data_IF_517422156710
#
_entry.id   IF_517422156710
#
_cell.length_a   1.000
_cell.length_b   1.000
_cell.length_c   1.000
_cell.angle_alpha   90.00
_cell.angle_beta   90.00
_cell.angle_gamma   90.00
#
_symmetry.space_group_name_H-M   'P 1'
#
loop_
_entity.id
_entity.type
_entity.pdbx_description
1 polymer ?
#
# COMPACT_ATOMS: atom_id res chain seq x y z
N UNK A 1 -6.50 4.17 -18.19
CA UNK A 1 -5.90 5.19 -18.11
C UNK A 1 -7.00 5.57 -17.67
N UNK A 2 -7.10 7.15 -16.61
CA UNK A 2 -8.50 7.83 -16.09
C UNK A 2 -8.83 9.33 -16.42
N UNK A 3 -9.20 10.19 -17.54
CA UNK A 3 -9.19 11.56 -17.38
C UNK A 3 -10.56 11.88 -16.55
N UNK A 4 -10.18 13.26 -15.72
CA UNK A 4 -11.00 13.56 -14.72
C UNK A 4 -11.48 14.36 -15.01
N UNK A 5 -12.35 15.10 -14.72
CA UNK A 5 -13.45 16.41 -15.02
C UNK A 5 -12.64 17.61 -15.01
N UNK A 6 -11.77 17.84 -14.73
CA UNK A 6 -10.79 18.99 -15.02
C UNK A 6 -9.93 18.45 -16.41
N UNK A 7 -9.69 17.36 -17.28
CA UNK A 7 -8.76 17.19 -17.97
C UNK A 7 -7.45 16.64 -17.65
N UNK A 8 -7.29 16.58 -16.31
CA UNK A 8 -6.04 15.91 -15.77
C UNK A 8 -5.98 14.63 -15.66
N UNK A 9 -5.41 13.57 -15.97
CA UNK A 9 -4.62 12.15 -16.28
C UNK A 9 -4.30 11.46 -15.00
N UNK A 10 -4.84 10.83 -14.36
CA UNK A 10 -4.57 9.78 -12.97
C UNK A 10 -4.60 8.32 -14.07
N UNK A 11 -4.17 6.99 -13.05
CA UNK A 11 -4.34 6.02 -13.53
C UNK A 11 -4.81 4.61 -12.56
N UNK A 12 -5.55 4.33 -12.99
CA UNK A 12 -6.28 3.02 -11.95
C UNK A 12 -5.78 1.62 -12.93
N UNK A 13 -5.27 0.86 -11.68
CA UNK A 13 -5.30 -0.97 -11.59
C UNK A 13 -6.41 -1.25 -13.13
N UNK A 14 -6.54 -2.05 -14.07
CA UNK A 14 -7.33 -2.32 -15.44
C UNK A 14 -6.32 -3.43 -15.84
N UNK A 15 -6.96 -4.84 -15.52
CA UNK A 15 -6.66 -5.95 -16.81
C UNK A 15 -7.49 -6.17 -17.52
N UNK A 16 -6.99 -6.52 -19.12
CA UNK A 16 -7.75 -6.30 -20.45
C UNK A 16 -8.86 -7.72 -20.37
N UNK A 17 -8.55 -8.68 -19.25
CA UNK A 17 -9.10 -9.48 -19.27
C UNK A 17 -10.43 -9.72 -18.38
N UNK A 18 -11.74 -10.11 -18.68
CA UNK A 18 -12.86 -10.33 -17.87
C UNK A 18 -13.36 -11.95 -17.76
N UNK A 19 -12.54 -13.02 -17.59
CA UNK A 19 -13.13 -14.22 -17.14
C UNK A 19 -12.47 -14.11 -15.85
N UNK A 20 -12.99 -15.65 -15.50
CA UNK A 20 -12.30 -15.50 -14.15
C UNK A 20 -10.94 -15.85 -14.11
N UNK A 21 -10.35 -15.93 -13.02
CA UNK A 21 -8.30 -16.44 -13.17
C UNK A 21 -8.38 -17.49 -12.98
N UNK A 22 -7.23 -17.98 -14.01
CA UNK A 22 -6.88 -19.43 -14.36
C UNK A 22 -6.83 -19.71 -13.08
N UNK A 23 -6.10 -19.15 -12.23
CA UNK A 23 -5.15 -19.94 -11.25
C UNK A 23 -6.37 -19.42 -9.71
N UNK A 24 -7.22 -19.03 -9.79
CA UNK A 24 -8.44 -19.16 -8.91
C UNK A 24 -9.53 -19.11 -9.79
N UNK A 25 -10.02 -19.81 -10.77
CA UNK A 25 -11.24 -20.34 -11.64
C UNK A 25 -12.21 -20.33 -10.45
N UNK A 26 -12.80 -21.38 -9.75
CA UNK A 26 -13.26 -22.07 -8.60
C UNK A 26 -13.67 -20.84 -7.48
N UNK A 27 -12.78 -20.17 -7.02
CA UNK A 27 -13.41 -19.35 -6.00
C UNK A 27 -13.83 -17.98 -6.82
N UNK A 28 -13.87 -17.54 -8.02
CA UNK A 28 -14.46 -16.37 -9.08
C UNK A 28 -15.66 -16.49 -9.17
N UNK A 29 -15.37 -18.20 -10.07
CA UNK A 29 -16.92 -18.90 -10.38
C UNK A 29 -18.12 -19.14 -9.11
N UNK A 30 -17.51 -19.23 -7.94
CA UNK A 30 -18.08 -19.11 -6.97
C UNK A 30 -18.79 -18.25 -6.32
N UNK A 31 -17.90 -17.13 -6.49
CA UNK A 31 -18.47 -15.64 -5.91
C UNK A 31 -19.28 -14.85 -6.97
N UNK A 32 -18.85 -15.15 -8.82
CA UNK A 32 -19.88 -14.55 -9.47
C UNK A 32 -21.55 -15.39 -9.29
N UNK A 33 -21.72 -16.61 -8.99
CA UNK A 33 -22.69 -17.56 -8.45
C UNK A 33 -23.50 -16.48 -7.59
N UNK A 34 -22.84 -16.21 -6.63
CA UNK A 34 -23.51 -15.53 -5.27
C UNK A 34 -23.45 -13.69 -5.22
N UNK A 35 -22.95 -13.27 -6.28
CA UNK A 35 -22.72 -11.62 -6.12
C UNK A 35 -23.88 -11.13 -6.40
N UNK A 36 -24.32 -11.66 -7.51
CA UNK A 36 -26.05 -10.83 -8.25
C UNK A 36 -25.38 -9.78 -9.09
N UNK A 37 -24.52 -9.65 -9.21
CA UNK A 37 -23.72 -9.03 -10.37
C UNK A 37 -23.34 -9.29 -11.91
N UNK A 38 -22.89 -8.50 -12.29
CA UNK A 38 -22.94 -9.28 -13.96
C UNK A 38 -21.26 -9.75 -13.51
N UNK A 39 -21.43 -11.12 -14.93
CA UNK A 39 -20.03 -11.34 -14.52
C UNK A 39 -19.11 -11.24 -14.91
N UNK A 40 -18.87 -10.42 -15.79
CA UNK A 40 -18.05 -9.91 -16.60
C UNK A 40 -16.91 -8.90 -16.14
N UNK A 41 -17.74 -7.98 -15.46
CA UNK A 41 -17.61 -6.92 -14.64
C UNK A 41 -16.61 -7.29 -13.59
N UNK A 42 -17.89 -8.52 -12.77
CA UNK A 42 -17.20 -8.69 -11.69
C UNK A 42 -15.12 -9.07 -11.84
N UNK A 43 -15.29 -10.17 -12.89
CA UNK A 43 -14.17 -10.71 -12.89
C UNK A 43 -13.42 -10.07 -13.33
N UNK A 44 -13.38 -8.39 -14.44
CA UNK A 44 -12.61 -7.45 -14.44
C UNK A 44 -12.18 -6.78 -13.06
N UNK A 45 -12.60 -6.43 -12.36
CA UNK A 45 -12.53 -6.15 -10.87
C UNK A 45 -11.79 -6.76 -10.18
N UNK A 46 -12.00 -8.28 -9.78
CA UNK A 46 -10.87 -9.10 -9.43
C UNK A 46 -9.70 -8.86 -9.81
N UNK A 47 -9.80 -9.24 -11.14
CA UNK A 47 -8.27 -8.95 -12.19
C UNK A 47 -7.71 -8.08 -11.74
N UNK A 48 -8.29 -7.44 -11.45
CA UNK A 48 -7.55 -5.64 -11.35
C UNK A 48 -7.21 -5.69 -10.49
N UNK A 49 -7.62 -6.29 -9.27
CA UNK A 49 -7.30 -5.86 -7.75
C UNK A 49 -6.03 -6.89 -7.67
N UNK A 50 -6.03 -8.15 -8.34
CA UNK A 50 -4.82 -9.07 -8.75
C UNK A 50 -3.69 -8.25 -9.18
N UNK A 51 -3.65 -7.40 -10.17
CA UNK A 51 -2.96 -6.21 -10.91
C UNK A 51 -1.99 -5.65 -9.86
N UNK A 52 -3.44 -4.62 -9.02
CA UNK A 52 -2.64 -4.27 -8.14
C UNK A 52 -1.74 -4.60 -6.48
N UNK A 53 -2.07 -5.56 -6.60
CA UNK A 53 -0.83 -6.80 -5.89
C UNK A 53 -1.42 -6.55 -4.49
N UNK A 54 -3.21 -6.17 -4.53
CA UNK A 54 -3.90 -6.72 -2.96
C UNK A 54 -5.38 -7.40 -3.25
N UNK A 55 -5.06 -8.23 -3.48
CA UNK A 55 -5.94 -9.27 -3.59
C UNK A 55 -6.44 -10.28 -2.77
N UNK A 56 -7.22 -9.94 -1.45
CA UNK A 56 -8.25 -9.09 -1.50
C UNK A 56 -7.97 -7.75 -0.49
N UNK A 57 -9.10 -6.79 -0.79
CA UNK A 57 -8.82 -5.53 0.43
C UNK A 57 -10.24 -5.20 0.63
N UNK A 58 -10.85 -4.58 1.54
CA UNK A 58 -11.74 -3.60 1.92
C UNK A 58 -11.49 -2.32 1.44
N UNK A 59 -10.29 -2.02 1.02
CA UNK A 59 -10.35 -0.90 0.02
C UNK A 59 -10.38 -0.78 -1.29
N UNK A 60 -10.69 -1.80 -2.57
CA UNK A 60 -11.38 -1.88 -3.59
C UNK A 60 -12.88 -2.37 -3.21
N UNK A 61 -13.18 -3.03 -1.98
CA UNK A 61 -15.15 -3.52 -1.89
C UNK A 61 -15.76 -1.63 -1.83
N UNK A 62 -17.05 -1.61 -2.91
CA UNK A 62 -17.57 -0.34 -2.62
C UNK A 62 -18.47 -0.10 -0.93
N UNK A 63 -18.70 -1.43 -0.75
CA UNK A 63 -19.57 -0.93 0.77
C UNK A 63 -18.16 -1.07 1.95
N UNK A 64 -16.73 -1.22 1.66
CA UNK A 64 -15.84 -1.34 2.19
C UNK A 64 -15.32 -2.65 3.39
N UNK A 65 -16.25 -4.05 2.93
CA UNK A 65 -16.14 -5.05 3.77
C UNK A 65 -16.51 -6.44 2.80
N UNK A 66 -17.67 -6.07 1.84
CA UNK A 66 -18.11 -7.29 1.15
C UNK A 66 -17.33 -7.52 0.03
N UNK A 67 -16.50 -8.71 -0.30
CA UNK A 67 -15.70 -8.97 -2.08
C UNK A 67 -16.70 -9.16 -2.89
N UNK A 68 -17.98 -9.30 -2.54
CA UNK A 68 -18.78 -9.19 -3.58
C UNK A 68 -19.40 -7.81 -4.31
N UNK A 69 -18.98 -6.97 -3.37
CA UNK A 69 -18.89 -5.26 -3.93
C UNK A 69 -17.49 -4.74 -4.44
N UNK A 70 -16.66 -5.62 -4.84
CA UNK A 70 -15.34 -5.26 -5.24
C UNK A 70 -15.69 -4.48 -6.90
N UNK A 71 -14.98 -2.84 -6.95
CA UNK A 71 -15.20 -2.09 -7.65
C UNK A 71 -13.79 -1.83 -7.98
N UNK A 72 -12.77 -2.57 -7.91
CA UNK A 72 -11.69 -1.76 -8.42
C UNK A 72 -11.78 -1.09 -9.16
N UNK A 73 -11.94 -1.43 -10.28
CA UNK A 73 -11.37 -0.25 -11.97
C UNK A 73 -12.37 0.59 -11.60
N UNK A 74 -12.95 0.92 -10.72
CA UNK A 74 -13.73 2.06 -10.75
C UNK A 74 -13.04 3.48 -9.60
N UNK A 75 -11.75 2.57 -9.17
CA UNK A 75 -10.74 3.31 -8.51
C UNK A 75 -9.35 3.80 -8.68
N UNK A 76 -9.16 5.26 -9.22
CA UNK A 76 -7.88 5.93 -8.92
C UNK A 76 -6.85 6.07 -7.83
N UNK A 77 -6.02 5.31 -7.48
CA UNK A 77 -5.32 4.52 -5.98
C UNK A 77 -4.13 5.88 -6.13
N UNK A 78 -3.75 5.96 -4.99
CA UNK A 78 -2.45 7.05 -4.38
C UNK A 78 -0.97 6.20 -4.64
N UNK A 79 -1.30 4.89 -4.50
CA UNK A 79 -0.07 3.74 -5.01
C UNK A 79 0.55 4.25 -6.59
N UNK A 80 -0.26 3.39 -7.04
CA UNK A 80 -0.24 3.11 -8.75
C UNK A 80 0.03 4.81 -9.31
N UNK A 81 -0.31 5.72 -8.84
CA UNK A 81 0.05 7.19 -9.15
C UNK A 81 1.21 7.73 -8.59
N UNK A 82 1.73 7.49 -7.36
CA UNK A 82 2.88 7.42 -6.93
C UNK A 82 4.19 6.53 -7.74
N UNK A 83 3.62 5.30 -7.81
CA UNK A 83 4.74 5.09 -8.69
C UNK A 83 5.20 5.17 -10.04
N UNK A 84 3.84 5.53 -10.54
CA UNK A 84 4.30 6.59 -12.18
C UNK A 84 5.07 7.41 -11.80
N UNK A 85 4.56 8.42 -10.73
CA UNK A 85 5.14 9.71 -10.95
C UNK A 85 6.86 9.27 -10.29
N UNK A 86 7.19 7.77 -10.00
CA UNK A 86 8.34 8.03 -9.39
C UNK A 86 9.13 7.00 -10.71
N UNK A 87 8.60 6.43 -11.69
CA UNK A 87 8.90 6.21 -12.77
C UNK A 87 9.17 7.21 -13.71
N UNK A 88 8.53 8.55 -14.05
CA UNK A 88 8.69 9.43 -14.62
C UNK A 88 9.96 10.17 -13.86
N UNK A 89 10.17 10.76 -12.53
CA UNK A 89 11.43 11.08 -12.17
C UNK A 89 12.54 10.07 -12.64
N UNK A 90 12.39 9.13 -12.43
CA UNK A 90 13.11 8.05 -13.28
C UNK A 90 13.83 8.17 -14.37
N UNK A 91 12.89 8.41 -15.55
CA UNK A 91 12.89 8.20 -17.19
C UNK A 91 13.36 9.80 -17.09
N UNK A 92 13.39 10.90 -16.45
CA UNK A 92 13.82 11.83 -16.58
C UNK A 92 15.10 11.96 -16.18
N UNK A 93 15.54 11.40 -14.93
CA UNK A 93 16.86 11.39 -14.56
C UNK A 93 17.98 10.52 -15.52
N UNK A 94 17.35 10.11 -16.18
CA UNK A 94 17.98 8.65 -17.05
C UNK A 94 18.25 9.93 -18.66
N UNK A 95 17.47 10.85 -18.87
CA UNK A 95 17.67 11.19 -19.61
C UNK A 95 18.46 12.52 -19.38
N UNK A 96 18.02 13.09 -18.44
CA UNK A 96 19.44 14.19 -17.81
C UNK A 96 20.87 13.87 -17.94
N UNK A 97 21.29 12.37 -17.47
CA UNK A 97 22.29 12.02 -17.26
C UNK A 97 22.77 11.49 -19.13
N UNK A 98 21.89 10.97 -20.17
CA UNK A 98 22.23 10.76 -21.61
C UNK A 98 22.29 12.48 -21.98
N UNK A 99 22.07 13.55 -22.04
CA UNK A 99 21.96 14.99 -22.07
C UNK A 99 20.75 15.08 -23.36
N UNK A 100 19.84 13.79 -23.12
CA UNK A 100 18.42 14.30 -23.65
C UNK A 100 17.43 15.57 -23.12
N UNK A 101 17.45 16.80 -23.64
CA UNK A 101 16.90 17.82 -22.69
C UNK A 101 15.45 17.76 -23.04
N UNK A 102 14.96 17.55 -24.59
CA UNK A 102 13.66 17.48 -24.81
C UNK A 102 13.07 16.25 -23.56
N UNK A 103 13.55 15.01 -23.74
CA UNK A 103 12.73 14.00 -23.27
C UNK A 103 12.54 14.97 -21.57
N UNK A 104 13.76 15.10 -20.89
CA UNK A 104 14.09 15.77 -19.51
C UNK A 104 13.00 16.72 -19.57
N UNK A 105 12.35 17.50 -20.10
CA UNK A 105 11.83 18.49 -19.96
C UNK A 105 10.02 17.83 -20.00
N UNK A 106 10.17 16.95 -21.10
CA UNK A 106 8.64 16.36 -20.86
C UNK A 106 8.50 16.26 -19.84
N UNK A 107 9.00 14.12 -19.46
CA UNK A 107 9.25 14.11 -18.06
C UNK A 107 8.75 14.54 -16.74
N UNK A 108 9.79 15.64 -17.29
CA UNK A 108 9.40 17.33 -15.72
C UNK A 108 7.70 17.18 -15.65
N UNK A 109 7.74 18.03 -16.85
CA UNK A 109 6.11 18.42 -17.02
C UNK A 109 5.01 16.77 -16.48
N UNK A 110 5.42 15.77 -17.43
CA UNK A 110 4.42 14.89 -16.95
C UNK A 110 4.50 14.22 -15.20
N UNK A 111 5.45 14.88 -14.16
CA UNK A 111 5.36 14.38 -12.89
C UNK A 111 5.12 15.30 -12.31
N UNK A 112 5.34 16.71 -12.42
CA UNK A 112 4.24 17.92 -12.53
C UNK A 112 2.57 18.08 -12.62
N UNK A 113 2.39 17.51 -13.58
CA UNK A 113 1.11 17.27 -13.72
C UNK A 113 0.45 16.44 -12.56
N UNK A 114 0.94 15.13 -12.84
CA UNK A 114 0.52 14.08 -11.62
C UNK A 114 0.79 14.44 -10.40
N UNK A 115 1.64 14.96 -9.99
CA UNK A 115 1.93 15.38 -8.99
C UNK A 115 0.69 16.56 -7.94
N UNK A 116 0.67 17.74 -9.16
CA UNK A 116 -0.86 18.47 -9.41
C UNK A 116 -2.02 17.50 -8.74
N UNK A 117 -2.50 16.69 -10.23
CA UNK A 117 -3.47 15.92 -9.79
C UNK A 117 -3.52 14.87 -8.80
N UNK A 118 -2.78 13.93 -8.46
CA UNK A 118 -2.73 13.31 -7.21
C UNK A 118 -2.87 14.79 -5.74
N UNK A 119 -2.37 15.78 -5.61
CA UNK A 119 -2.60 16.80 -4.86
C UNK A 119 -3.82 17.32 -4.68
N UNK A 120 -4.90 17.45 -6.11
CA UNK A 120 -6.40 18.01 -5.88
C UNK A 120 -7.27 16.97 -5.67
N UNK A 121 -7.08 15.57 -6.08
CA UNK A 121 -7.98 14.66 -5.90
C UNK A 121 -7.74 13.65 -5.18
N UNK A 122 -6.37 13.36 -4.71
CA UNK A 122 -6.11 12.12 -3.72
C UNK A 122 -5.85 12.65 -2.30
N UNK A 123 -5.67 13.72 -2.36
CA UNK A 123 -5.26 14.19 -0.95
C UNK A 123 -6.52 14.95 -0.23
N UNK A 124 -6.32 14.30 0.94
CA UNK A 124 -7.40 14.46 2.34
C UNK A 124 -6.29 15.78 2.88
N UNK A 125 -7.04 16.95 2.72
CA UNK A 125 -6.11 17.95 3.51
C UNK A 125 -6.87 17.81 5.48
N UNK A 126 -7.63 17.46 5.21
CA UNK A 126 -8.70 17.69 6.54
C UNK A 126 -8.13 16.34 7.66
N UNK A 127 -8.39 15.08 7.12
CA UNK A 127 -8.13 13.76 7.70
C UNK A 127 -5.87 13.48 7.57
N UNK A 128 -5.49 14.34 6.64
CA UNK A 128 -4.31 14.21 6.50
C UNK A 128 -3.38 12.95 6.10
N UNK A 129 -3.96 12.79 5.07
CA UNK A 129 -3.67 11.48 4.15
C UNK A 129 -4.27 12.05 2.98
N UNK A 130 -3.55 10.54 2.17
CA UNK A 130 -3.91 9.90 0.91
C UNK A 130 -4.91 8.93 0.82
N UNK A 131 -5.90 9.35 -0.05
CA UNK A 131 -7.75 8.43 -0.29
C UNK A 131 -7.28 7.83 -1.94
N UNK A 132 -7.49 6.78 -2.18
CA UNK A 132 -8.76 6.51 -2.99
C UNK A 132 -9.53 7.33 -3.61
N UNK A 133 -9.34 7.67 -5.12
CA UNK A 133 -10.58 8.55 -5.46
C UNK A 133 -11.58 7.02 -6.48
N UNK A 134 -12.80 7.16 -6.06
CA UNK A 134 -14.14 6.64 -7.08
C UNK A 134 -14.34 7.82 -8.43
N UNK A 135 -13.84 7.50 -9.09
CA UNK A 135 -14.18 8.50 -10.56
C UNK A 135 -15.17 8.53 -10.55
N UNK A 136 -16.46 7.63 -10.89
CA UNK A 136 -17.97 7.96 -11.21
C UNK A 136 -18.56 8.49 -10.27
N UNK A 137 -18.57 8.10 -9.03
CA UNK A 137 -19.20 8.68 -7.62
C UNK A 137 -18.11 10.12 -7.71
N UNK A 138 -17.06 10.63 -8.10
CA UNK A 138 -16.49 11.97 -8.13
C UNK A 138 -16.50 11.94 -6.93
N UNK A 139 -15.64 11.08 -6.00
CA UNK A 139 -15.33 11.16 -4.51
C UNK A 139 -14.32 10.49 -3.88
N UNK A 140 -13.29 11.07 -3.31
CA UNK A 140 -12.60 10.28 -2.49
C UNK A 140 -13.01 9.78 -1.51
N UNK A 141 -12.94 8.13 -1.22
CA UNK A 141 -13.55 6.95 -0.56
C UNK A 141 -12.45 7.31 0.83
N UNK A 142 -13.18 7.55 2.06
CA UNK A 142 -12.87 7.78 3.20
C UNK A 142 -12.61 6.42 4.05
N UNK A 143 -11.37 5.84 3.43
CA UNK A 143 -10.67 4.73 4.22
C UNK A 143 -9.45 4.78 4.00
N UNK A 144 -8.99 4.70 5.27
CA UNK A 144 -7.57 4.66 5.57
C UNK A 144 -6.25 3.37 5.15
N UNK A 145 -5.71 3.08 4.68
CA UNK A 145 -5.21 2.61 4.49
C UNK A 145 -3.43 2.66 4.17
N UNK A 146 -2.51 1.52 4.10
CA UNK A 146 -0.94 1.95 4.07
C UNK A 146 -0.47 2.40 2.61
N UNK A 147 -1.34 2.55 1.98
CA UNK A 147 -0.77 2.73 0.36
C UNK A 147 -1.23 4.63 0.61
N UNK A 148 -0.99 5.37 1.85
CA UNK A 148 -1.21 6.80 2.11
C UNK A 148 0.40 7.26 2.15
N UNK A 149 1.06 5.88 2.26
CA UNK A 149 2.80 6.41 2.70
C UNK A 149 3.43 6.44 1.14
N UNK A 150 2.79 5.93 0.02
CA UNK A 150 3.32 5.53 -1.08
C UNK A 150 3.83 7.42 -2.03
N UNK A 151 3.13 8.07 -1.13
CA UNK A 151 3.55 9.61 -1.90
C UNK A 151 4.89 10.07 -1.66
N UNK A 152 5.01 9.99 0.04
CA UNK A 152 6.02 9.75 0.88
C UNK A 152 7.05 9.58 -0.20
N UNK A 153 7.10 7.68 -0.24
CA UNK A 153 8.30 7.07 -0.32
C UNK A 153 8.81 7.30 -1.69
N UNK A 154 8.14 7.90 -2.79
CA UNK A 154 8.08 8.75 -3.95
C UNK A 154 8.89 10.16 -4.33
N UNK A 155 8.63 10.67 -3.09
CA UNK A 155 9.43 11.91 -2.91
C UNK A 155 8.25 13.05 -3.68
N UNK A 156 7.01 12.51 -3.74
CA UNK A 156 5.82 13.50 -4.55
C UNK A 156 5.68 14.81 -3.22
N UNK A 157 4.92 14.22 -2.09
CA UNK A 157 4.80 15.24 -1.04
C UNK A 157 5.57 16.10 -1.11
N UNK A 158 4.59 17.45 0.03
CA UNK A 158 5.76 18.89 0.51
C UNK A 158 5.73 18.14 1.61
N UNK A 159 6.62 18.97 2.93
CA UNK A 159 7.05 18.68 4.27
C UNK A 159 5.63 18.78 5.10
N UNK A 160 4.74 19.42 4.90
CA UNK A 160 3.37 19.98 5.59
C UNK A 160 2.33 18.19 5.41
N UNK A 161 2.49 17.91 3.90
CA UNK A 161 1.90 16.91 3.79
C UNK A 161 2.27 15.59 4.22
N UNK A 162 3.60 15.22 4.36
CA UNK A 162 4.24 13.98 4.91
C UNK A 162 4.41 14.25 6.60
N UNK A 163 4.12 15.35 7.19
CA UNK A 163 4.44 15.48 8.25
C UNK A 163 2.78 15.54 8.89
N UNK A 164 1.73 15.56 7.99
CA UNK A 164 0.34 15.15 8.40
C UNK A 164 0.55 13.55 8.55
N UNK A 165 0.76 12.69 7.08
CA UNK A 165 0.44 11.67 6.69
C UNK A 165 1.39 11.05 8.09
N UNK A 166 2.58 10.88 8.54
CA UNK A 166 3.08 10.76 9.81
C UNK A 166 2.30 10.67 10.70
N UNK A 167 1.28 11.62 10.73
CA UNK A 167 1.11 11.97 12.38
C UNK A 167 -0.37 11.01 12.45
N UNK A 168 -1.14 10.81 10.75
CA UNK A 168 -2.12 10.19 10.46
C UNK A 168 -1.78 8.33 10.84
N UNK A 169 -0.69 8.51 10.38
CA UNK A 169 0.31 6.56 10.53
C UNK A 169 0.49 6.45 11.83
N UNK A 170 1.26 7.10 12.33
CA UNK A 170 1.27 6.71 13.98
C UNK A 170 0.30 6.53 14.53
N UNK A 171 -0.84 7.62 13.92
CA UNK A 171 -2.21 7.01 15.15
C UNK A 171 -2.95 5.87 14.59
N UNK A 172 -3.25 5.94 13.44
CA UNK A 172 -4.34 5.03 12.79
C UNK A 172 -3.47 3.50 12.41
N UNK A 173 -2.43 3.67 11.85
CA UNK A 173 -1.64 2.38 10.90
C UNK A 173 -0.70 1.51 12.13
N UNK A 174 -0.03 2.47 12.72
CA UNK A 174 1.31 1.50 13.81
C UNK A 174 0.67 1.03 14.27
N UNK A 175 0.48 -0.15 14.77
CA UNK A 175 0.40 -1.15 15.74
C UNK A 175 1.58 -1.60 16.43
N UNK A 176 1.41 -2.97 17.38
CA UNK A 176 2.09 -3.08 18.35
C UNK A 176 3.87 -4.21 17.39
N UNK A 177 3.24 -4.73 16.59
CA UNK A 177 3.97 -5.71 14.80
C UNK A 177 4.37 -4.71 14.06
N UNK A 178 4.27 -3.58 13.99
CA UNK A 178 4.41 -3.03 12.67
C UNK A 178 3.22 -1.87 12.27
N UNK A 179 3.22 -1.56 10.60
CA UNK A 179 2.00 -0.81 10.24
C UNK A 179 0.94 -1.82 9.48
N UNK A 180 -0.14 -1.74 10.22
CA UNK A 180 -1.76 -2.76 9.35
C UNK A 180 -1.64 -1.89 8.50
N UNK A 181 -2.44 -2.78 7.11
CA UNK A 181 -2.26 -2.48 5.84
C UNK A 181 -3.97 -1.60 6.01
N UNK A 182 -4.90 -2.14 6.66
CA UNK A 182 -5.87 -1.16 6.61
C UNK A 182 -6.43 -1.55 8.20
N UNK A 183 -7.51 -0.32 8.85
CA UNK A 183 -8.19 -0.41 9.60
C UNK A 183 -9.23 -1.08 9.55
N UNK A 184 -9.28 -2.27 8.72
CA UNK A 184 -11.22 -2.91 8.76
C UNK A 184 -10.27 -4.50 8.42
N UNK A 185 -11.26 -5.00 9.27
CA UNK A 185 -10.96 -6.78 9.83
C UNK A 185 -11.89 -6.97 8.72
N UNK A 186 -11.88 -7.61 7.55
CA UNK A 186 -12.63 -8.67 6.55
C UNK A 186 -12.13 -9.92 6.69
N UNK A 187 -11.25 -10.30 6.90
CA UNK A 187 -11.25 -11.42 7.01
C UNK A 187 -9.91 -12.26 5.80
N UNK A 188 -9.96 -10.68 4.55
CA UNK A 188 -8.95 -10.77 3.38
C UNK A 188 -7.72 -10.23 3.65
N UNK A 189 -6.50 -10.56 2.94
CA UNK A 189 -5.08 -11.04 3.60
C UNK A 189 -4.62 -9.16 3.64
N UNK A 190 -4.98 -8.66 2.79
CA UNK A 190 -4.74 -6.63 2.61
C UNK A 190 -5.14 -6.16 3.11
N UNK A 191 -6.13 -6.72 4.45
CA UNK A 191 -6.55 -5.61 5.75
C UNK A 191 -6.19 -6.23 7.17
N UNK A 192 -6.70 -5.39 7.96
CA UNK A 192 -6.42 -5.88 9.27
C UNK A 192 -6.82 -7.06 9.44
N UNK A 193 -5.94 -7.75 10.48
CA UNK A 193 -4.68 -7.83 11.25
C UNK A 193 -3.44 -7.68 10.70
N UNK A 194 -3.58 -8.20 9.35
CA UNK A 194 -2.34 -8.01 8.38
C UNK A 194 -1.38 -7.04 8.60
N UNK A 195 0.29 -6.91 8.47
CA UNK A 195 1.14 -6.02 7.85
C UNK A 195 1.69 -7.38 6.78
N UNK A 196 2.12 -6.57 5.83
CA UNK A 196 3.01 -6.93 4.42
C UNK A 196 4.44 -6.48 4.86
N UNK A 197 5.86 -6.75 4.61
CA UNK A 197 6.93 -6.81 4.13
C UNK A 197 6.92 -5.18 3.90
N UNK A 198 6.48 -5.28 2.28
CA UNK A 198 6.56 -4.08 1.50
C UNK A 198 6.21 -2.78 1.79
N UNK A 199 5.06 -2.72 2.38
CA UNK A 199 4.09 -1.56 3.44
C UNK A 199 5.00 -1.56 4.29
N UNK A 200 6.09 -2.19 4.83
CA UNK A 200 6.84 -1.75 6.02
C UNK A 200 7.87 -0.87 5.62
N UNK A 201 8.66 -0.95 4.34
CA UNK A 201 9.88 -0.84 3.99
C UNK A 201 9.61 0.77 3.41
N UNK A 202 8.15 0.80 2.53
CA UNK A 202 7.41 2.16 1.69
C UNK A 202 7.32 3.10 2.33
N UNK A 203 6.73 2.65 3.79
CA UNK A 203 6.46 3.37 5.32
C UNK A 203 8.13 4.42 6.03
N UNK A 204 9.01 3.45 6.31
CA UNK A 204 10.45 3.15 6.94
C UNK A 204 11.25 4.75 5.74
N UNK A 205 11.04 4.15 4.47
CA UNK A 205 11.81 4.84 3.19
C UNK A 205 11.43 6.49 3.01
N UNK A 206 10.16 6.30 3.00
CA UNK A 206 8.83 7.65 3.03
C UNK A 206 9.04 8.39 3.99
N UNK A 207 9.14 8.09 5.12
CA UNK A 207 9.19 8.55 6.29
C UNK A 207 10.69 9.36 6.55
N UNK A 208 11.88 8.41 6.33
CA UNK A 208 13.29 8.80 6.44
C UNK A 208 13.23 10.07 4.79
N UNK A 209 12.84 10.09 4.00
CA UNK A 209 13.05 10.99 3.31
C UNK A 209 12.69 12.04 3.53
N UNK A 210 11.63 12.52 4.67
CA UNK A 210 10.79 13.35 4.81
C UNK A 210 11.53 13.76 6.45
N UNK A 211 12.29 12.79 7.01
CA UNK A 211 12.75 13.08 8.22
C UNK A 211 12.09 13.06 9.40
N UNK A 212 10.81 12.37 9.43
CA UNK A 212 10.39 11.09 10.39
C UNK A 212 10.66 10.40 10.75
N UNK A 213 12.24 10.95 11.07
CA UNK A 213 12.94 9.30 11.83
C UNK A 213 12.65 8.88 12.77
N UNK A 214 11.90 9.24 13.89
CA UNK A 214 11.30 8.41 15.23
C UNK A 214 10.35 7.67 14.66
N UNK A 215 9.40 8.38 14.24
CA UNK A 215 8.13 7.49 13.51
C UNK A 215 8.85 6.34 12.39
N UNK A 216 9.62 6.48 11.99
CA UNK A 216 10.22 5.18 10.99
C UNK A 216 10.71 4.27 11.54
N UNK A 217 11.87 4.54 12.67
CA UNK A 217 12.66 3.56 13.77
C UNK A 217 11.03 2.75 14.48
N UNK A 218 10.26 3.75 14.92
CA UNK A 218 8.82 2.88 15.20
C UNK A 218 8.68 1.46 14.70
N UNK A 219 8.24 1.79 13.38
CA UNK A 219 7.60 0.90 12.57
C UNK A 219 8.56 0.00 12.21
N UNK A 220 9.75 0.43 11.91
CA UNK A 220 11.25 -0.57 11.64
C UNK A 220 11.41 -1.87 13.08
N UNK A 221 11.44 -1.18 13.93
CA UNK A 221 11.95 -1.85 14.90
C UNK A 221 10.79 -2.70 15.72
N UNK A 222 9.07 -2.48 15.41
CA UNK A 222 7.80 -2.99 15.40
C UNK A 222 8.29 -4.46 14.54
N UNK A 223 8.15 -3.84 13.64
CA UNK A 223 8.33 -4.65 12.34
C UNK A 223 9.39 -6.28 12.80
N UNK A 224 10.64 -5.92 12.58
CA UNK A 224 11.56 -6.45 12.84
C UNK A 224 11.27 -7.62 14.36
N UNK A 225 11.19 -6.67 15.77
CA UNK A 225 10.61 -7.71 16.66
C UNK A 225 9.88 -8.47 16.30
N UNK A 226 8.44 -7.98 15.86
CA UNK A 226 7.55 -9.05 15.54
C UNK A 226 8.06 -10.53 14.40
N UNK A 227 8.90 -10.20 13.34
CA UNK A 227 9.08 -11.24 12.38
C UNK A 227 10.00 -12.23 13.48
N UNK A 228 10.91 -11.51 14.03
CA UNK A 228 12.28 -12.41 14.60
C UNK A 228 11.43 -13.55 16.15
N UNK A 229 10.63 -12.87 16.77
CA UNK A 229 9.45 -13.91 17.61
C UNK A 229 8.92 -15.02 16.47
N UNK A 230 8.13 -14.51 15.34
CA UNK A 230 8.03 -15.98 14.53
C UNK A 230 8.74 -16.61 14.02
N UNK A 231 10.40 -16.25 14.02
CA UNK A 231 11.26 -16.39 13.23
C UNK A 231 11.70 -17.82 14.61
N UNK A 232 11.98 -17.12 16.17
CA UNK A 232 12.21 -17.58 16.71
C UNK A 232 11.34 -19.14 17.38
N UNK A 233 9.84 -19.05 17.18
CA UNK A 233 9.18 -19.78 17.20
C UNK A 233 9.07 -20.84 16.66
N UNK A 234 9.46 -20.54 15.30
CA UNK A 234 8.62 -21.67 13.79
C UNK A 234 10.27 -22.06 13.24
N UNK A 235 11.11 -21.41 12.91
CA UNK A 235 12.04 -21.31 12.45
C UNK A 235 12.04 -21.05 11.26
N UNK A 236 10.88 -19.94 10.44
CA UNK A 236 10.62 -19.61 9.31
C UNK A 236 10.41 -18.16 9.24
N UNK A 237 10.31 -17.68 8.23
CA UNK A 237 9.75 -16.09 8.08
C UNK A 237 8.48 -16.18 6.84
N UNK A 238 7.55 -15.69 6.83
CA UNK A 238 6.50 -16.02 6.29
C UNK A 238 6.19 -14.88 5.30
N UNK A 239 4.72 -14.92 4.61
CA UNK A 239 4.54 -14.01 3.66
C UNK A 239 3.94 -12.53 4.13
N UNK A 240 3.05 -12.82 5.36
CA UNK A 240 2.33 -11.44 6.23
C UNK A 240 2.67 -12.34 7.62
N UNK A 241 2.00 -10.89 8.39
CA UNK A 241 2.42 -11.25 9.81
C UNK A 241 1.05 -10.05 10.40
N UNK A 242 0.56 -10.79 11.45
CA UNK A 242 -0.54 -10.39 12.69
C UNK A 242 0.19 -9.27 12.89
N UNK A 243 0.24 -7.93 12.65
CA UNK A 243 0.65 -6.69 13.87
C UNK A 243 -0.47 -5.72 14.75
N UNK A 244 -1.36 -6.43 15.12
CA UNK A 244 -2.13 -6.35 16.28
C UNK A 244 -2.02 -7.12 17.29
N UNK A 245 -1.78 -8.37 17.39
CA UNK A 245 -1.54 -8.97 17.99
C UNK A 245 -0.27 -10.39 17.44
N UNK A 246 1.05 -9.77 17.92
CA UNK A 246 2.44 -9.99 17.36
C UNK A 246 2.28 -11.28 17.39
N UNK A 247 1.68 -12.30 18.36
CA UNK A 247 1.84 -13.57 18.72
C UNK A 247 1.21 -14.65 17.80
N UNK A 248 0.36 -14.04 16.96
CA UNK A 248 -0.60 -14.79 16.12
C UNK A 248 -0.02 -14.92 14.72
N UNK A 249 -0.53 -16.00 13.77
CA UNK A 249 0.43 -15.88 12.29
C UNK A 249 -0.55 -15.06 11.98
N UNK A 250 -0.04 -14.45 10.78
CA UNK A 250 -1.11 -13.69 9.73
C UNK A 250 -1.89 -14.68 9.15
N UNK A 251 -3.05 -13.91 8.06
CA UNK A 251 -4.00 -15.16 7.52
C UNK A 251 -4.91 -14.30 6.49
N UNK A 252 -6.38 -15.46 6.33
CA UNK A 252 -7.07 -14.47 5.39
C UNK A 252 -6.61 -14.93 4.22
N UNK A 253 -7.76 -14.06 3.43
CA UNK A 253 -7.59 -14.31 1.97
C UNK A 253 -8.00 -16.03 1.36
N UNK A 254 -8.21 -15.90 -0.43
CA UNK A 254 -8.50 -17.29 -0.70
C UNK A 254 -7.42 -18.53 -0.29
N UNK A 255 -6.08 -18.24 0.72
CA UNK A 255 -4.97 -18.99 0.08
C UNK A 255 -4.13 -19.42 1.41
N UNK A 256 -3.81 -20.63 1.98
CA UNK A 256 -3.45 -20.67 3.36
C UNK A 256 -1.91 -19.38 3.23
N UNK A 257 -1.44 -19.10 4.60
CA UNK A 257 0.01 -18.12 4.31
C UNK A 257 1.37 -19.08 4.08
N UNK A 258 1.44 -18.54 3.03
CA UNK A 258 3.30 -18.93 2.70
C UNK A 258 4.21 -18.98 3.49
N UNK A 259 5.55 -19.88 3.13
CA UNK A 259 6.34 -19.81 4.04
C UNK A 259 7.60 -19.25 3.20
N UNK A 260 8.50 -18.78 3.52
CA UNK A 260 9.77 -18.28 3.08
C UNK A 260 10.68 -17.27 3.06
N UNK A 261 10.14 -15.69 3.00
CA UNK A 261 8.73 -14.88 1.17
C UNK A 261 9.89 -14.36 1.06
N UNK A 262 10.23 -13.95 -0.20
CA UNK A 262 11.24 -13.17 -1.14
C UNK A 262 11.20 -11.73 -0.36
N UNK A 263 9.97 -10.72 -0.24
CA UNK A 263 9.90 -9.62 0.41
C UNK A 263 10.56 -9.50 1.48
N UNK A 264 10.06 -10.74 2.81
CA UNK A 264 10.15 -10.39 3.89
C UNK A 264 11.55 -10.70 4.60
N UNK A 265 12.38 -11.26 3.57
CA UNK A 265 13.82 -11.49 3.79
C UNK A 265 14.35 -10.26 3.20
N UNK A 266 14.35 -10.15 2.14
CA UNK A 266 14.61 -8.87 1.81
C UNK A 266 14.89 -7.49 2.56
N UNK A 267 12.93 -7.17 3.05
CA UNK A 267 13.04 -6.04 4.07
C UNK A 267 13.74 -6.15 5.48
N UNK A 268 13.15 -7.66 6.03
CA UNK A 268 14.19 -7.40 7.26
C UNK A 268 15.32 -7.51 7.27
N UNK A 269 16.03 -7.64 6.18
CA UNK A 269 17.63 -7.49 6.04
C UNK A 269 18.14 -6.27 5.61
N UNK A 270 17.33 -5.53 5.26
CA UNK A 270 17.25 -4.01 4.88
C UNK A 270 17.30 -3.20 6.16
N UNK A 271 16.36 -3.31 6.79
CA UNK A 271 16.06 -2.83 7.77
C UNK A 271 16.78 -2.88 9.16
N UNK A 272 17.75 -4.34 9.41
CA UNK A 272 18.64 -4.72 10.68
C UNK A 272 19.86 -4.09 10.02
N UNK A 273 20.06 -4.04 8.64
CA UNK A 273 21.55 -2.72 8.37
C UNK A 273 21.35 -1.47 8.50
N UNK A 274 20.15 -0.88 8.44
CA UNK A 274 19.50 0.87 8.70
C UNK A 274 19.36 0.60 10.39
N UNK A 275 18.95 -0.44 10.86
CA UNK A 275 18.96 -0.07 13.18
C UNK A 275 19.29 -1.26 13.23
N UNK A 276 20.51 -1.59 13.09
CA UNK A 276 21.74 -2.93 13.79
C UNK A 276 21.54 -2.81 14.68
N UNK A 277 21.21 -1.65 15.77
CA UNK A 277 20.82 -2.06 17.71
C UNK A 277 19.22 -2.54 17.77
N UNK A 278 19.02 -1.96 16.93
CA UNK A 278 16.92 -2.39 17.12
C UNK A 278 17.03 -3.72 16.64
N UNK A 279 17.52 -4.73 16.03
CA UNK A 279 17.60 -5.93 15.26
C UNK A 279 18.57 -6.78 16.51
N UNK A 280 18.47 -6.80 17.94
CA UNK A 280 18.93 -6.98 18.75
C UNK A 280 17.79 -7.36 19.70
N UNK A 281 16.42 -6.71 19.86
CA UNK A 281 15.78 -6.32 20.33
C UNK A 281 14.63 -7.56 20.25
N UNK A 282 13.95 -8.21 21.99
CA UNK A 282 13.10 -9.28 21.98
C UNK A 282 12.06 -8.59 22.13
N UNK A 283 11.76 -7.39 22.57
CA UNK A 283 10.52 -6.73 22.79
C UNK A 283 10.30 -5.41 22.08
N UNK A 284 8.43 -5.10 21.55
CA UNK A 284 8.20 -3.83 21.63
C UNK A 284 8.42 -2.47 22.46
N UNK A 285 8.89 -3.05 23.75
CA UNK A 285 8.59 -1.83 24.49
C UNK A 285 9.75 -1.28 24.67
N UNK A 286 11.04 -1.92 23.77
CA UNK A 286 12.48 -1.34 23.53
C UNK A 286 12.56 -0.91 22.14
N UNK A 287 11.23 -0.65 21.36
CA UNK A 287 11.07 0.25 19.96
C UNK A 287 10.86 1.44 20.52
N UNK A 288 11.46 2.76 19.70
CA UNK A 288 10.75 4.15 19.97
C UNK A 288 9.01 3.85 20.38
N UNK A 289 8.60 4.87 21.38
CA UNK A 289 7.85 5.35 21.71
C UNK A 289 6.80 5.68 20.56
N UNK A 290 5.40 5.08 20.48
CA UNK A 290 4.51 6.37 19.49
C UNK A 290 4.74 7.51 19.47
N UNK A 291 5.33 8.61 18.59
CA UNK A 291 5.27 9.76 18.31
C UNK A 291 3.76 10.38 18.70
N UNK A 292 3.60 11.17 19.78
CA UNK A 292 2.11 11.64 19.95
C UNK A 292 0.77 11.00 20.20
#
# INVERSE_FOLDING_TARGET
>A
VVALPDGSVLNRYWDDGDTPRDESYREDMALAQTSGREPRQLFHDIRSAAESGWDFSSRWFADGRTLATIDTAEMVPPDLNSLLFGLENAIRSGCDRTGQQECGRDFRHRADARRAAVNKYLWDEAGGRYLDYDYRLRKRIDRVSAATLYPLFVGMSNSRQASKVAKSVARQLLKPGGIVTTNTATGQQWDAPNGWAPLQWIAVAGLIQYQHHVTAEAVACRWMVNVSRAYRRTGKLVEKYDVITPDRPGGGGEYPLQDGFGWTNGVLRKLMALYPKDAGYLDTSQCPKKPY
#
